data_IF_980612107944
#
_entry.id   IF_980612107944
#
_cell.length_a   1.000
_cell.length_b   1.000
_cell.length_c   1.000
_cell.angle_alpha   90.00
_cell.angle_beta   90.00
_cell.angle_gamma   90.00
#
_symmetry.space_group_name_H-M   'P 1'
#
loop_
_entity.id
_entity.type
_entity.pdbx_description
1 polymer ?
#
# COMPACT_ATOMS: atom_id res chain seq x y z
N UNK A 1 -14.80 12.93 5.24
CA UNK A 1 -14.82 11.16 4.79
C UNK A 1 -13.22 10.75 5.92
N UNK A 2 -13.24 9.63 6.31
CA UNK A 2 -11.98 9.29 7.19
C UNK A 2 -11.05 8.62 5.91
N UNK A 3 -9.77 9.37 5.72
CA UNK A 3 -8.84 8.87 4.40
C UNK A 3 -8.70 7.79 5.57
N UNK A 4 -8.70 5.99 5.54
CA UNK A 4 -8.43 5.25 5.90
C UNK A 4 -6.86 4.95 5.45
N UNK A 5 -5.88 5.14 5.95
CA UNK A 5 -4.50 5.01 5.93
C UNK A 5 -4.29 3.42 6.10
N UNK A 6 -3.72 2.81 4.72
CA UNK A 6 -3.45 1.66 5.65
C UNK A 6 -2.41 1.74 6.77
N UNK A 7 -1.45 2.75 6.53
CA UNK A 7 -0.42 2.82 7.57
C UNK A 7 -1.34 2.74 9.31
N UNK A 8 -2.55 3.13 9.44
CA UNK A 8 -2.94 3.53 10.55
C UNK A 8 -3.84 2.59 11.04
N UNK A 9 -4.11 1.79 10.14
CA UNK A 9 -4.18 0.21 10.28
C UNK A 9 -3.50 -0.92 11.47
N UNK A 10 -3.94 -1.82 12.07
CA UNK A 10 -3.56 -2.52 13.03
C UNK A 10 -2.68 -3.74 11.92
N UNK A 11 -1.78 -3.99 12.57
CA UNK A 11 -0.99 -5.02 11.61
C UNK A 11 -1.60 -6.25 10.80
N UNK A 12 -2.96 -6.77 11.88
CA UNK A 12 -3.81 -7.62 11.39
C UNK A 12 -4.69 -7.25 10.32
N UNK A 13 -5.14 -6.17 10.21
CA UNK A 13 -6.39 -5.64 9.10
C UNK A 13 -5.87 -4.99 8.24
N UNK A 14 -4.33 -4.46 8.30
CA UNK A 14 -3.17 -4.20 7.38
C UNK A 14 -3.16 -5.83 6.52
N UNK A 15 -2.98 -6.88 7.01
CA UNK A 15 -2.52 -7.93 5.86
C UNK A 15 -3.75 -8.25 5.65
N UNK A 16 -5.14 -8.62 5.56
CA UNK A 16 -6.47 -8.63 5.39
C UNK A 16 -6.58 -7.45 4.00
N UNK A 17 -6.54 -6.07 4.15
CA UNK A 17 -6.63 -4.96 3.61
C UNK A 17 -5.78 -5.31 2.37
N UNK A 18 -4.39 -5.60 2.82
CA UNK A 18 -3.35 -5.82 1.38
C UNK A 18 -3.74 -6.58 0.29
N UNK A 19 -4.48 -8.36 1.50
CA UNK A 19 -4.31 -9.31 0.65
C UNK A 19 -5.63 -8.65 -0.57
N UNK A 20 -6.60 -7.95 -0.24
CA UNK A 20 -7.77 -7.50 -0.65
C UNK A 20 -7.55 -6.63 -1.64
N UNK A 21 -6.98 -5.84 -1.57
CA UNK A 21 -6.08 -4.50 -2.60
C UNK A 21 -5.01 -5.34 -3.75
N UNK A 22 -4.55 -6.69 -3.55
CA UNK A 22 -3.86 -7.25 -3.90
C UNK A 22 -5.01 -8.19 -5.60
N UNK A 23 -5.97 -8.48 -4.89
CA UNK A 23 -7.29 -9.03 -6.02
C UNK A 23 -7.81 -7.50 -6.92
N UNK A 24 -7.92 -6.47 -6.29
CA UNK A 24 -8.65 -5.01 -6.98
C UNK A 24 -7.35 -4.20 -7.69
N UNK A 25 -5.52 -4.69 -7.55
CA UNK A 25 -5.52 -3.96 -8.22
C UNK A 25 -5.13 -4.44 -9.74
N UNK A 26 -5.46 -3.42 -10.57
CA UNK A 26 -4.95 -3.40 -12.14
C UNK A 26 -3.55 -4.46 -12.09
N UNK A 27 -3.18 -4.74 -13.60
CA UNK A 27 -1.23 -5.31 -13.83
C UNK A 27 -0.86 -4.12 -13.89
N UNK A 28 -0.93 -3.27 -14.23
CA UNK A 28 0.24 -1.91 -14.20
C UNK A 28 0.79 -1.65 -13.25
N UNK A 29 -0.02 -1.91 -12.21
CA UNK A 29 -0.17 -1.22 -10.85
C UNK A 29 0.45 -2.75 -9.73
N UNK A 30 0.24 -3.72 -10.38
CA UNK A 30 0.47 -5.06 -9.48
C UNK A 30 2.01 -5.40 -9.88
N UNK A 31 2.78 -5.02 -11.69
CA UNK A 31 3.83 -5.10 -11.57
C UNK A 31 4.44 -3.95 -10.88
N UNK A 32 4.10 -2.58 -11.00
CA UNK A 32 4.99 -1.60 -10.51
C UNK A 32 5.12 -1.84 -8.85
N UNK A 33 3.79 -2.37 -8.14
CA UNK A 33 3.98 -3.20 -6.82
C UNK A 33 5.18 -4.10 -6.53
N UNK A 34 4.84 -5.08 -7.68
CA UNK A 34 6.31 -6.02 -7.59
C UNK A 34 7.86 -5.38 -7.94
N UNK A 35 8.12 -4.31 -8.49
CA UNK A 35 8.88 -3.51 -8.83
C UNK A 35 9.59 -2.95 -7.39
N UNK A 36 8.64 -2.55 -6.56
CA UNK A 36 8.81 -2.19 -5.58
C UNK A 36 9.08 -2.88 -4.55
N UNK A 37 8.51 -4.00 -4.45
CA UNK A 37 8.94 -5.81 -3.60
C UNK A 37 10.55 -5.81 -4.08
N UNK A 38 10.59 -5.65 -4.63
CA UNK A 38 11.88 -6.19 -4.89
C UNK A 38 13.01 -4.86 -4.58
N UNK A 39 12.88 -3.86 -4.89
CA UNK A 39 13.67 -2.62 -4.24
C UNK A 39 13.62 -3.09 -2.75
N UNK A 40 12.33 -2.87 -2.37
CA UNK A 40 12.59 -3.02 -0.27
C UNK A 40 13.20 -4.14 0.00
N UNK A 41 13.83 -5.26 -0.54
CA UNK A 41 13.46 -6.49 -0.82
C UNK A 41 13.02 -7.34 0.16
N UNK A 42 11.42 -6.86 0.03
CA UNK A 42 9.91 -7.69 0.52
C UNK A 42 9.46 -8.96 0.22
N UNK A 43 9.49 -10.07 0.79
CA UNK A 43 8.72 -11.27 0.29
C UNK A 43 7.31 -11.25 0.05
N UNK A 44 6.32 -10.00 0.47
CA UNK A 44 4.74 -10.36 -0.02
C UNK A 44 4.40 -8.53 0.36
N UNK A 45 3.57 -7.95 -0.46
CA UNK A 45 2.99 -6.65 -0.37
C UNK A 45 2.72 -6.06 1.22
N UNK A 46 2.63 -7.31 2.04
CA UNK A 46 2.57 -6.07 3.53
C UNK A 46 3.27 -6.00 4.09
N UNK A 47 4.97 -6.48 3.98
CA UNK A 47 5.80 -5.71 4.40
C UNK A 47 6.35 -4.86 3.32
N UNK A 48 6.11 -4.32 1.65
CA UNK A 48 6.35 -3.46 1.36
C UNK A 48 5.12 -2.22 1.72
N UNK A 49 4.01 -2.57 2.13
CA UNK A 49 3.46 -1.44 3.16
C UNK A 49 3.94 -0.99 4.04
N UNK A 50 4.18 -2.12 4.65
CA UNK A 50 4.75 -1.97 6.12
C UNK A 50 5.70 -0.48 6.17
N UNK A 51 7.10 -0.78 5.42
CA UNK A 51 8.17 -0.09 5.22
C UNK A 51 7.62 1.51 4.87
N UNK A 52 6.61 1.18 3.64
CA UNK A 52 6.55 2.93 2.97
C UNK A 52 5.60 3.24 4.31
N UNK A 53 5.00 2.67 5.22
CA UNK A 53 4.17 3.19 6.23
C UNK A 53 5.44 3.88 7.29
N UNK A 54 6.47 3.31 7.38
CA UNK A 54 7.40 3.76 8.54
C UNK A 54 8.23 4.82 7.84
N UNK A 55 8.32 4.79 6.47
CA UNK A 55 9.05 5.48 5.55
C UNK A 55 8.45 6.87 5.83
N UNK A 56 7.08 7.03 5.50
CA UNK A 56 5.86 8.09 5.16
C UNK A 56 5.79 8.66 6.96
N UNK A 57 5.83 7.82 7.71
CA UNK A 57 5.44 8.43 9.55
C UNK A 57 6.60 9.26 9.80
N UNK A 58 8.13 9.33 9.57
CA UNK A 58 9.36 9.86 9.74
C UNK A 58 9.25 11.22 8.89
N UNK A 59 9.88 12.06 9.10
CA UNK A 59 10.09 13.59 8.47
C UNK A 59 10.68 13.54 6.91
N UNK A 60 10.62 12.07 6.35
CA UNK A 60 10.99 11.66 4.96
C UNK A 60 10.14 11.89 4.57
N UNK A 61 8.59 12.38 4.39
CA UNK A 61 7.96 12.14 3.10
C UNK A 61 8.13 11.84 1.61
N UNK A 62 9.11 12.32 1.09
CA UNK A 62 9.99 12.59 0.17
C UNK A 62 10.19 11.38 -0.46
N UNK A 63 10.67 10.58 0.50
CA UNK A 63 11.34 9.18 0.16
C UNK A 63 10.47 8.07 -0.14
N UNK A 64 8.93 8.27 0.40
CA UNK A 64 8.03 7.42 0.46
C UNK A 64 6.94 7.63 -1.27
N UNK A 65 6.84 9.01 -1.77
CA UNK A 65 7.17 9.15 -3.09
C UNK A 65 8.25 8.57 -3.84
N UNK A 66 8.97 8.74 -3.83
CA UNK A 66 10.19 7.94 -4.33
C UNK A 66 10.19 6.10 -5.05
N UNK A 67 9.45 5.68 -3.77
CA UNK A 67 9.35 3.85 -3.78
C UNK A 67 7.98 3.55 -4.15
N UNK A 68 6.46 4.37 -4.28
CA UNK A 68 5.76 4.35 -4.38
C UNK A 68 5.43 5.73 -5.63
N UNK A 69 4.99 5.04 -6.85
CA UNK A 69 4.63 6.59 -7.57
C UNK A 69 3.31 7.30 -7.29
N UNK A 70 2.41 8.47 -7.74
CA UNK A 70 1.23 8.64 -7.28
C UNK A 70 0.14 7.96 -8.18
N UNK A 71 0.34 7.39 -9.28
CA UNK A 71 -0.96 6.57 -10.33
C UNK A 71 -1.20 5.01 -9.66
N UNK A 72 0.32 4.96 -9.14
CA UNK A 72 -0.26 3.29 -7.92
C UNK A 72 -0.60 3.90 -6.42
N UNK A 73 -0.60 4.61 -5.54
CA UNK A 73 -1.01 5.09 -4.56
C UNK A 73 -2.35 5.51 -4.87
N UNK A 74 -2.60 5.96 -5.85
CA UNK A 74 -4.05 6.16 -6.20
C UNK A 74 -4.93 5.02 -6.87
N UNK A 75 -4.37 4.07 -7.09
CA UNK A 75 -4.89 2.75 -8.03
C UNK A 75 -5.48 1.37 -6.27
N UNK A 76 -4.38 1.85 -5.61
CA UNK A 76 -3.96 1.55 -4.05
C UNK A 76 -5.16 1.64 -3.61
N UNK A 77 -5.11 3.23 -3.22
CA UNK A 77 -6.20 4.28 -2.77
C UNK A 77 -8.04 3.60 -3.10
N UNK A 78 -8.15 3.31 -4.70
CA UNK A 78 -9.16 2.93 -5.11
C UNK A 78 -9.65 1.53 -4.68
N UNK A 79 -8.44 0.78 -4.57
CA UNK A 79 -8.75 -0.80 -4.45
C UNK A 79 -9.17 -0.56 -2.90
N UNK A 80 -8.48 0.10 -2.09
CA UNK A 80 -8.80 0.13 -0.48
C UNK A 80 -9.99 0.43 -0.20
N UNK A 81 -10.76 1.45 -0.93
CA UNK A 81 -11.94 1.70 -1.08
C UNK A 81 -12.80 0.79 -1.29
N UNK A 82 -13.19 -0.21 -2.11
CA UNK A 82 -13.54 -1.50 -2.15
C UNK A 82 -13.48 -2.60 -1.37
N UNK A 83 -12.14 -2.57 -0.84
CA UNK A 83 -11.30 -3.69 0.29
C UNK A 83 -12.03 -3.17 1.55
N UNK A 84 -12.46 -1.93 1.84
CA UNK A 84 -13.26 -1.48 3.21
C UNK A 84 -13.89 -2.22 3.31
N UNK A 85 -14.07 -2.74 4.86
CA UNK A 85 -15.44 -3.97 5.25
C UNK A 85 -16.22 -2.67 5.47
N UNK A 86 -17.11 -2.90 4.81
CA UNK A 86 -18.66 -2.67 5.28
C UNK A 86 -19.58 -2.61 6.44
N UNK A 87 -18.97 -1.69 6.98
CA UNK A 87 -19.71 -1.13 8.31
C UNK A 87 -21.18 -1.03 7.93
#
# INVERSE_FOLDING_TARGET
GTQFSLCQAPSERRHELVNCVKTHLNEQASQKLSEVKQRLNCEDLDCVFTKICELSSDTHQEHANTFLPDDVKTDVRAALTQCRPSN
#
